data_IF_593661273145
#
_entry.id   IF_593661273145
#
_cell.length_a   1.000
_cell.length_b   1.000
_cell.length_c   1.000
_cell.angle_alpha   90.00
_cell.angle_beta   90.00
_cell.angle_gamma   90.00
#
_symmetry.space_group_name_H-M   'P 1'
#
loop_
_entity.id
_entity.type
_entity.pdbx_description
1 polymer ?
#
# COMPACT_ATOMS: atom_id res chain seq x y z
N UNK A 1 -5.29 -13.36 5.65
CA UNK A 1 -3.51 -12.67 6.07
C UNK A 1 -3.62 -12.42 7.61
N UNK A 2 -5.06 -13.17 8.35
CA UNK A 2 -4.30 -12.64 10.27
C UNK A 2 -4.86 -11.69 10.66
N UNK A 3 -5.61 -10.78 10.10
CA UNK A 3 -6.76 -9.62 10.71
C UNK A 3 -7.65 -10.29 11.98
N UNK A 4 -7.91 -9.84 13.32
CA UNK A 4 -8.61 -10.42 13.80
C UNK A 4 -9.95 -9.93 14.01
N UNK A 5 -10.82 -10.49 13.11
CA UNK A 5 -12.55 -10.30 13.47
C UNK A 5 -13.22 -10.17 14.85
N UNK A 6 -12.44 -10.78 16.05
CA UNK A 6 -13.32 -10.50 16.79
C UNK A 6 -12.55 -8.92 17.66
N UNK A 7 -11.76 -8.15 17.15
CA UNK A 7 -10.65 -7.05 17.23
C UNK A 7 -11.54 -6.36 16.17
N UNK A 8 -12.34 -6.26 15.40
CA UNK A 8 -12.46 -5.72 14.40
C UNK A 8 -13.80 -6.35 13.13
N UNK A 9 -13.79 -5.02 12.34
CA UNK A 9 -14.89 -5.50 11.42
C UNK A 9 -15.08 -4.68 10.08
N UNK A 10 -15.19 -4.89 9.42
CA UNK A 10 -15.51 -4.20 7.55
C UNK A 10 -16.35 -3.78 7.16
N UNK A 11 -16.15 -2.85 6.31
CA UNK A 11 -18.21 -2.24 5.93
C UNK A 11 -17.52 -1.45 4.74
N UNK A 12 -18.52 -1.02 4.05
CA UNK A 12 -18.28 -0.47 2.61
C UNK A 12 -18.28 0.99 2.64
N UNK A 13 -17.51 1.87 2.22
CA UNK A 13 -17.40 3.34 2.20
C UNK A 13 -16.69 3.54 0.77
N UNK A 14 -17.00 5.28 0.32
CA UNK A 14 -16.67 5.32 -0.77
C UNK A 14 -14.92 5.22 -1.27
N UNK A 15 -14.41 6.03 -0.15
CA UNK A 15 -12.94 5.36 -0.30
C UNK A 15 -13.00 4.62 0.86
N UNK A 16 -11.99 3.48 0.61
CA UNK A 16 -11.23 2.74 1.82
C UNK A 16 -10.34 3.14 2.47
N UNK A 17 -11.15 2.67 3.87
CA UNK A 17 -9.88 3.61 5.04
C UNK A 17 -9.90 2.29 6.02
N UNK A 18 -8.95 2.56 6.94
CA UNK A 18 -8.75 1.81 8.30
C UNK A 18 -8.87 3.13 9.48
N UNK A 19 -9.39 2.83 10.53
CA UNK A 19 -9.58 3.61 11.75
C UNK A 19 -9.78 2.30 12.57
N UNK A 20 -8.95 3.24 13.69
CA UNK A 20 -8.39 2.07 15.03
C UNK A 20 -8.90 3.16 16.21
N UNK A 21 -9.89 2.76 16.88
CA UNK A 21 -10.18 3.16 18.71
C UNK A 21 -9.59 3.03 19.55
N UNK A 22 -8.93 1.36 19.60
CA UNK A 22 -7.91 0.68 20.43
C UNK A 22 -7.06 -0.35 19.46
N UNK A 23 -6.40 -1.34 19.82
CA UNK A 23 -6.31 -2.61 19.26
C UNK A 23 -7.18 -3.58 19.10
N UNK A 24 -8.32 -3.88 20.01
CA UNK A 24 -9.05 -4.10 20.19
C UNK A 24 -10.95 -3.75 19.76
N UNK A 25 -10.55 -2.34 18.55
CA UNK A 25 -11.28 -2.01 17.66
C UNK A 25 -10.87 -1.50 16.64
N UNK A 26 -10.53 -1.91 16.20
CA UNK A 26 -10.01 -2.09 14.83
C UNK A 26 -11.24 -1.49 13.19
N UNK A 27 -11.11 -1.05 12.30
CA UNK A 27 -12.51 -1.17 11.46
C UNK A 27 -11.72 -0.85 9.87
N UNK A 28 -12.17 -1.38 8.85
CA UNK A 28 -11.84 -1.55 7.94
C UNK A 28 -12.90 -0.90 6.68
N UNK A 29 -12.62 -0.31 5.72
CA UNK A 29 -13.33 -0.55 4.92
C UNK A 29 -12.79 -0.58 3.50
N UNK A 30 -13.81 -0.95 2.45
CA UNK A 30 -13.50 -1.94 0.81
C UNK A 30 -14.60 -0.94 0.01
N UNK A 31 -14.33 -1.17 -1.28
CA UNK A 31 -15.47 -0.38 -1.78
C UNK A 31 -15.56 -1.75 -3.19
N UNK A 32 -16.70 -1.70 -3.42
CA UNK A 32 -16.45 -2.97 -4.42
C UNK A 32 -17.46 -2.17 -5.47
N UNK A 33 -16.93 -2.75 -6.92
CA UNK A 33 -16.66 -2.44 -8.29
C UNK A 33 -17.49 -3.92 -8.78
N UNK A 34 -18.40 -3.67 -9.48
CA UNK A 34 -19.21 -4.99 -9.92
C UNK A 34 -17.95 -5.21 -11.21
N UNK A 35 -17.71 -4.88 -11.85
CA UNK A 35 -16.35 -4.80 -12.74
C UNK A 35 -15.03 -5.25 -13.01
N UNK A 36 -14.72 -4.57 -11.39
CA UNK A 36 -13.09 -4.84 -11.55
C UNK A 36 -13.11 -5.40 -9.95
N UNK A 37 -12.94 -6.59 -9.88
CA UNK A 37 -12.95 -7.48 -8.43
C UNK A 37 -11.76 -7.29 -7.97
N UNK A 38 -10.42 -7.19 -8.69
CA UNK A 38 -9.19 -6.80 -8.29
C UNK A 38 -9.08 -5.43 -7.12
N UNK A 39 -9.65 -4.69 -7.86
CA UNK A 39 -9.75 -3.52 -7.06
C UNK A 39 -9.88 -3.48 -5.40
N UNK A 40 -11.30 -3.76 -5.48
CA UNK A 40 -11.93 -4.24 -3.95
C UNK A 40 -11.02 -5.15 -3.40
N UNK A 41 -10.65 -6.34 -3.59
CA UNK A 41 -9.18 -7.43 -3.54
C UNK A 41 -8.17 -6.45 -2.91
N UNK A 42 -7.30 -5.67 -3.59
CA UNK A 42 -5.87 -5.08 -3.48
C UNK A 42 -6.60 -4.26 -2.43
N UNK A 43 -7.84 -3.12 -2.49
CA UNK A 43 -8.03 -2.28 -1.73
C UNK A 43 -8.53 -2.90 -0.06
N UNK A 44 -9.05 -4.14 0.19
CA UNK A 44 -9.38 -4.44 1.12
C UNK A 44 -7.84 -4.98 1.80
N UNK A 45 -6.74 -6.07 0.98
CA UNK A 45 -5.33 -6.21 1.40
C UNK A 45 -4.63 -4.89 2.08
N UNK A 46 -4.84 -4.06 1.15
CA UNK A 46 -4.43 -3.01 1.44
C UNK A 46 -4.49 -2.02 3.32
N UNK A 47 -5.92 -1.91 3.43
CA UNK A 47 -7.15 -1.70 4.56
C UNK A 47 -6.41 -2.77 5.66
N UNK A 48 -6.63 -3.91 5.55
CA UNK A 48 -5.70 -5.59 6.48
C UNK A 48 -4.23 -4.93 6.68
N UNK A 49 -3.33 -4.44 5.52
CA UNK A 49 -2.30 -4.41 5.96
C UNK A 49 -2.24 -3.54 7.42
N UNK A 50 -2.85 -2.18 7.25
CA UNK A 50 -3.07 -0.88 8.33
C UNK A 50 -3.58 -1.60 9.58
N UNK A 51 -4.90 -2.53 9.30
CA UNK A 51 -5.43 -2.97 10.30
C UNK A 51 -4.70 -4.11 11.06
N UNK A 52 -4.10 -4.55 10.85
CA UNK A 52 -3.03 -6.26 11.02
C UNK A 52 -1.99 -4.83 12.09
N UNK A 53 -1.11 -3.67 11.81
CA UNK A 53 -0.11 -2.87 12.31
C UNK A 53 -0.98 -2.35 13.58
N UNK A 54 -2.25 -1.41 13.79
CA UNK A 54 -2.92 -1.74 14.60
C UNK A 54 -3.21 -2.66 15.38
N UNK A 55 -3.97 -3.49 15.32
CA UNK A 55 -4.43 -5.04 16.27
C UNK A 55 -3.03 -5.70 17.05
N UNK A 56 -1.69 -5.05 16.45
CA UNK A 56 -0.30 -5.64 16.88
C UNK A 56 0.32 -4.91 18.15
N UNK A 57 -0.32 -3.69 17.98
CA UNK A 57 0.39 -2.48 19.04
C UNK A 57 0.28 -3.09 20.43
N UNK A 58 1.46 -2.96 21.01
CA UNK A 58 1.53 -3.58 22.45
C UNK A 58 0.84 -3.05 23.65
N UNK A 59 0.15 -3.90 24.29
CA UNK A 59 -0.48 -4.07 25.12
C UNK A 59 -0.28 -2.59 26.87
N UNK A 60 1.04 -2.65 26.30
CA UNK A 60 1.60 -2.43 27.67
C UNK A 60 1.26 -0.56 27.24
N UNK A 61 1.24 -0.17 26.18
CA UNK A 61 1.14 1.49 25.51
C UNK A 61 -0.72 1.30 25.24
N UNK A 62 -1.51 0.99 25.50
CA UNK A 62 -2.89 0.79 25.75
C UNK A 62 -3.59 1.96 26.76
N UNK A 63 -4.43 3.02 26.06
CA UNK A 63 -4.35 4.06 26.71
C UNK A 63 -3.68 5.40 27.05
N UNK A 64 -2.48 5.18 25.98
CA UNK A 64 -1.63 6.28 25.81
C UNK A 64 -1.63 6.53 24.55
N UNK A 65 -1.09 7.88 24.20
CA UNK A 65 -0.99 8.50 22.74
C UNK A 65 0.21 7.45 22.24
N UNK A 66 0.65 6.98 22.24
CA UNK A 66 1.17 5.91 21.48
C UNK A 66 0.87 4.68 21.33
N UNK A 67 -0.06 4.17 21.50
CA UNK A 67 -1.18 3.03 21.36
C UNK A 67 -1.32 2.90 20.06
N UNK A 68 -0.80 3.53 18.82
CA UNK A 68 -0.87 3.93 17.42
C UNK A 68 0.17 3.70 16.22
N UNK A 69 0.40 3.29 15.13
CA UNK A 69 1.75 2.94 14.52
C UNK A 69 2.30 4.34 14.22
N UNK A 70 3.62 4.03 14.32
CA UNK A 70 4.90 4.83 14.26
C UNK A 70 4.56 6.76 13.65
N UNK A 71 4.88 6.63 12.07
CA UNK A 71 4.45 7.41 11.54
C UNK A 71 3.79 7.41 10.65
N UNK A 72 3.25 7.93 9.29
CA UNK A 72 2.32 7.80 7.94
C UNK A 72 3.19 6.98 7.15
N UNK A 73 3.88 7.26 7.18
CA UNK A 73 5.27 6.44 6.00
C UNK A 73 5.38 4.87 6.40
N UNK A 74 5.68 4.79 7.94
CA UNK A 74 5.95 3.39 8.56
C UNK A 74 3.99 2.61 8.12
N UNK A 75 3.28 3.34 8.69
CA UNK A 75 2.15 2.66 8.68
C UNK A 75 1.62 2.68 7.14
N UNK A 76 1.94 3.25 6.06
CA UNK A 76 1.66 2.94 4.88
C UNK A 76 2.73 1.07 4.20
N UNK A 77 3.70 1.43 4.88
CA UNK A 77 4.65 0.46 4.46
C UNK A 77 4.27 -1.12 4.75
N UNK A 78 2.99 -0.58 5.86
CA UNK A 78 2.49 -2.27 6.44
C UNK A 78 1.39 -2.23 5.25
N UNK A 79 0.50 -1.20 4.91
CA UNK A 79 -0.74 -1.47 3.58
C UNK A 79 -0.04 -1.94 2.54
N UNK A 80 1.46 -1.01 2.02
CA UNK A 80 1.95 -1.46 0.64
C UNK A 80 2.65 -3.53 1.08
N UNK A 81 3.24 -3.34 2.03
CA UNK A 81 3.94 -4.49 1.93
C UNK A 81 3.25 -5.64 1.97
N UNK A 82 1.47 -5.59 2.78
CA UNK A 82 0.70 -6.64 2.89
C UNK A 82 -0.18 -6.88 0.90
N UNK A 83 -0.58 -5.53 0.26
CA UNK A 83 -1.20 -5.10 -0.96
C UNK A 83 -0.02 -6.35 -2.24
N UNK A 84 1.15 -5.37 -2.10
CA UNK A 84 2.34 -5.90 -2.99
C UNK A 84 3.54 -6.48 -3.14
N UNK A 85 3.86 -6.58 -1.88
CA UNK A 85 5.06 -7.43 -1.82
C UNK A 85 4.63 -9.19 -1.65
N UNK A 86 3.46 -9.20 -1.12
CA UNK A 86 2.64 -10.45 -0.28
C UNK A 86 1.14 -10.33 -1.81
N UNK A 87 0.50 -9.42 -1.32
CA UNK A 87 -0.86 -9.80 -2.32
C UNK A 87 -0.38 -10.17 -4.17
N UNK A 88 -0.08 -9.14 -4.14
CA UNK A 88 0.93 -9.21 -5.90
C UNK A 88 1.34 -9.89 -6.14
N UNK A 89 2.27 -10.82 -5.51
CA UNK A 89 3.45 -12.07 -5.71
C UNK A 89 2.19 -13.10 -5.70
N UNK A 90 3.28 -13.65 -6.63
CA UNK A 90 2.86 -15.16 -7.80
C UNK A 90 2.59 -16.17 -6.66
N UNK A 91 3.69 -16.58 -5.75
CA UNK A 91 3.54 -16.95 -3.88
C UNK A 91 2.50 -17.18 -3.37
N UNK A 92 1.73 -15.89 -3.03
CA UNK A 92 0.72 -15.64 -2.60
C UNK A 92 -0.53 -16.44 -3.52
N UNK A 93 -0.82 -16.45 -4.59
CA UNK A 93 -1.34 -16.78 -5.39
C UNK A 93 -2.09 -17.96 -5.59
N UNK A 94 -0.67 -18.75 -5.65
CA UNK A 94 -0.26 -20.47 -5.92
C UNK A 94 -1.00 -20.64 -4.28
N UNK A 95 -0.38 -20.29 -3.07
CA UNK A 95 -1.00 -20.84 -2.19
C UNK A 95 -3.12 -20.16 -1.84
N UNK A 96 -3.34 -19.82 -2.56
CA UNK A 96 -4.96 -19.59 -2.14
C UNK A 96 -5.82 -19.95 -3.59
N UNK A 97 -5.36 -20.16 -5.09
CA UNK A 97 -5.60 -20.17 -6.18
C UNK A 97 -7.08 -21.10 -5.87
N UNK A 98 -6.54 -22.78 -6.03
CA UNK A 98 -7.11 -23.63 -5.94
C UNK A 98 -7.92 -23.73 -4.95
N UNK A 99 -8.01 -22.87 -3.83
CA UNK A 99 -8.76 -23.13 -2.68
C UNK A 99 -9.91 -21.97 -2.86
N UNK A 100 -9.70 -21.20 -3.94
CA UNK A 100 -11.11 -19.90 -4.24
C UNK A 100 -11.50 -20.39 -5.60
N UNK A 101 -11.87 -21.51 -6.33
CA UNK A 101 -12.00 -21.95 -7.77
C UNK A 101 -13.84 -22.13 -7.18
N UNK A 102 -13.98 -22.57 -6.24
CA UNK A 102 -15.40 -22.74 -6.10
C UNK A 102 -16.14 -21.59 -5.43
N UNK A 103 -15.72 -20.35 -5.06
CA UNK A 103 -16.02 -18.93 -4.68
C UNK A 103 -15.62 -18.13 -5.67
N UNK A 104 -14.95 -18.63 -6.54
CA UNK A 104 -14.85 -17.82 -8.33
C UNK A 104 -14.49 -19.10 -9.05
N UNK A 105 -15.72 -19.67 -9.79
CA UNK A 105 -15.32 -20.39 -10.97
C UNK A 105 -14.54 -20.05 -12.15
N UNK A 106 -14.72 -18.76 -12.09
CA UNK A 106 -13.76 -18.22 -13.18
C UNK A 106 -12.47 -18.27 -13.52
N UNK A 107 -11.64 -18.64 -11.93
CA UNK A 107 -10.18 -19.17 -11.82
C UNK A 107 -10.44 -20.60 -12.55
N UNK A 108 -11.03 -21.57 -12.87
CA UNK A 108 -10.85 -22.54 -13.72
C UNK A 108 -10.74 -22.48 -15.20
N UNK A 109 -11.43 -21.16 -15.67
CA UNK A 109 -10.74 -20.76 -17.27
C UNK A 109 -9.91 -20.31 -17.45
N UNK A 110 -9.38 -19.42 -16.30
CA UNK A 110 -7.74 -18.68 -16.54
C UNK A 110 -6.20 -19.34 -15.81
N UNK A 111 -5.21 -19.42 -16.31
CA UNK A 111 -4.62 -19.94 -15.91
C UNK A 111 -3.65 -18.96 -14.54
N UNK A 112 -3.08 -19.49 -14.13
CA UNK A 112 -2.62 -18.70 -12.86
C UNK A 112 -1.53 -17.34 -12.68
N UNK A 113 -0.42 -17.98 -14.13
CA UNK A 113 0.15 -17.11 -14.64
C UNK A 113 -0.43 -15.76 -15.81
N UNK A 114 -1.30 -16.30 -16.47
CA UNK A 114 -2.42 -14.99 -16.93
C UNK A 114 -3.21 -14.24 -15.70
N UNK A 115 -3.38 -14.57 -14.50
CA UNK A 115 -4.16 -13.91 -13.70
C UNK A 115 -2.93 -13.10 -13.15
N UNK A 116 -2.02 -13.68 -12.82
CA UNK A 116 -0.39 -12.75 -12.43
C UNK A 116 0.33 -11.72 -13.10
N UNK A 117 0.14 -11.99 -14.42
CA UNK A 117 0.10 -10.76 -15.13
C UNK A 117 -0.67 -9.60 -15.05
N UNK A 118 -2.00 -10.37 -15.63
CA UNK A 118 -3.75 -8.75 -15.28
C UNK A 118 -3.14 -8.29 -13.80
N UNK A 119 -3.09 -8.79 -12.48
CA UNK A 119 -3.11 -7.92 -11.37
C UNK A 119 -1.72 -7.35 -11.33
N UNK A 120 -0.67 -7.25 -12.04
CA UNK A 120 0.69 -6.47 -12.58
C UNK A 120 0.54 -6.17 -13.42
N UNK A 121 -0.56 -5.93 -14.27
CA UNK A 121 -0.98 -4.63 -15.45
C UNK A 121 -0.22 -3.68 -14.94
N UNK A 122 0.71 -2.47 -15.90
CA UNK A 122 1.73 -1.30 -15.49
C UNK A 122 0.54 -0.71 -16.83
N UNK A 123 -0.29 0.56 -16.68
CA UNK A 123 -0.73 1.71 -17.60
C UNK A 123 -0.59 3.03 -16.57
N UNK A 124 -0.22 4.23 -17.68
CA UNK A 124 -0.54 4.98 -17.47
C UNK A 124 -1.78 5.72 -17.13
N UNK A 125 -2.62 5.95 -15.62
CA UNK A 125 -4.06 6.46 -15.38
C UNK A 125 -4.34 7.57 -14.78
N UNK A 126 -5.54 7.81 -14.70
CA UNK A 126 -5.88 9.77 -13.81
C UNK A 126 -5.98 9.27 -12.04
N UNK A 127 -6.48 7.97 -11.97
CA UNK A 127 -6.91 8.04 -10.58
C UNK A 127 -5.11 7.14 -9.60
N UNK A 128 -5.46 7.82 -8.55
CA UNK A 128 -4.12 7.64 -7.75
C UNK A 128 -4.05 6.34 -7.21
N UNK A 129 -5.77 5.82 -6.48
CA UNK A 129 -5.69 4.59 -6.05
C UNK A 129 -6.16 3.43 -6.46
N UNK A 130 -6.12 3.17 -8.00
CA UNK A 130 -5.92 2.41 -8.85
C UNK A 130 -4.87 2.35 -9.46
N UNK A 131 -4.02 3.56 -9.42
CA UNK A 131 -2.59 3.57 -9.85
C UNK A 131 -1.27 1.78 -10.09
N UNK A 132 -1.24 1.29 -11.07
CA UNK A 132 -0.07 -0.05 -10.69
C UNK A 132 1.74 0.68 -9.87
N UNK A 133 2.06 -0.46 -9.60
CA UNK A 133 3.45 -0.07 -8.74
C UNK A 133 4.21 0.93 -9.23
N UNK A 134 3.96 0.89 -10.68
CA UNK A 134 5.31 1.63 -11.52
C UNK A 134 5.18 3.03 -11.51
N UNK A 135 3.72 3.54 -11.99
CA UNK A 135 3.19 4.72 -12.26
C UNK A 135 2.80 5.53 -10.36
N UNK A 136 2.65 4.48 -9.77
CA UNK A 136 1.61 5.31 -8.66
C UNK A 136 2.36 6.32 -7.68
N UNK A 137 3.59 5.83 -7.71
CA UNK A 137 4.73 7.16 -7.06
C UNK A 137 5.25 8.09 -8.17
N UNK A 138 4.82 8.03 -9.16
CA UNK A 138 4.65 9.41 -10.01
C UNK A 138 3.08 10.39 -10.04
N UNK A 139 2.02 9.71 -9.13
CA UNK A 139 0.52 10.72 -8.60
C UNK A 139 1.35 11.32 -7.62
N UNK A 140 2.05 10.62 -6.37
CA UNK A 140 2.82 11.00 -5.92
C UNK A 140 3.49 12.61 -5.79
N UNK A 141 4.22 12.34 -7.43
CA UNK A 141 5.58 13.21 -7.02
C UNK A 141 4.69 14.92 -7.62
N UNK A 142 3.57 14.78 -8.49
CA UNK A 142 2.64 15.28 -8.94
C UNK A 142 2.52 16.19 -7.81
N UNK A 143 0.84 15.74 -6.70
CA UNK A 143 0.39 16.06 -5.37
C UNK A 143 1.72 16.97 -5.01
N UNK A 144 3.17 16.43 -4.33
CA UNK A 144 4.28 17.11 -3.41
C UNK A 144 4.49 18.37 -4.31
N UNK A 145 4.79 18.04 -5.48
CA UNK A 145 4.88 19.63 -6.39
C UNK A 145 4.55 20.86 -5.96
N UNK A 146 3.15 20.28 -6.10
CA UNK A 146 2.19 20.88 -6.53
C UNK A 146 2.15 21.82 -4.69
N UNK A 147 1.95 20.98 -4.16
CA UNK A 147 2.18 21.25 -2.46
C UNK A 147 2.71 22.60 -2.19
N UNK A 148 4.04 22.04 -2.65
CA UNK A 148 5.42 22.74 -2.45
C UNK A 148 5.37 23.77 -2.97
N UNK A 149 4.83 24.04 -4.49
CA UNK A 149 4.65 25.24 -5.35
C UNK A 149 3.85 26.43 -4.32
N UNK A 150 2.43 25.88 -4.04
CA UNK A 150 1.53 26.30 -2.87
C UNK A 150 2.11 27.13 -1.97
N UNK A 151 2.85 26.10 -1.18
CA UNK A 151 3.36 26.92 -0.06
C UNK A 151 4.52 27.86 -0.84
N UNK A 152 5.44 27.87 -1.55
CA UNK A 152 6.08 28.70 -1.77
C UNK A 152 5.83 30.28 -2.34
N UNK A 153 4.73 29.94 -2.52
CA UNK A 153 3.85 31.43 -3.29
C UNK A 153 4.10 31.26 -4.83
N UNK A 154 4.67 30.04 -5.77
CA UNK A 154 4.60 29.28 -7.15
C UNK A 154 3.57 29.26 -7.52
N UNK A 155 2.62 28.58 -6.98
CA UNK A 155 1.17 28.25 -7.26
C UNK A 155 0.25 29.36 -7.43
N UNK A 156 -0.87 29.66 -7.65
CA UNK A 156 -2.01 30.05 -7.26
C UNK A 156 -3.03 29.17 -7.20
N UNK A 157 -4.54 28.94 -5.98
CA UNK A 157 -5.06 27.86 -5.93
C UNK A 157 -6.10 28.44 -7.31
N UNK A 158 -6.24 29.15 -7.77
CA UNK A 158 -7.41 29.32 -9.01
C UNK A 158 -6.81 28.75 -10.02
N UNK A 159 -5.27 28.40 -10.05
CA UNK A 159 -4.78 27.61 -11.50
C UNK A 159 -4.84 26.15 -11.11
N UNK A 160 -4.90 25.53 -9.77
CA UNK A 160 -4.52 24.42 -9.51
C UNK A 160 -5.39 23.28 -10.80
N UNK A 161 -6.50 23.96 -11.45
CA UNK A 161 -6.86 22.69 -12.66
C UNK A 161 -5.63 22.45 -13.54
N UNK A 162 -5.61 23.82 -14.24
CA UNK A 162 -4.44 23.61 -15.70
C UNK A 162 -3.04 23.34 -14.88
N UNK A 163 -2.36 23.25 -13.82
CA UNK A 163 -1.18 22.93 -13.42
C UNK A 163 -1.19 21.38 -12.86
N UNK A 164 -2.15 20.80 -12.78
CA UNK A 164 -2.95 19.59 -12.32
C UNK A 164 -2.67 18.66 -13.67
N UNK A 165 -3.50 19.38 -15.22
CA UNK A 165 -3.45 18.62 -16.20
C UNK A 165 -1.78 18.21 -16.65
N UNK A 166 -1.26 19.87 -16.65
CA UNK A 166 -0.02 20.03 -17.46
C UNK A 166 1.06 18.75 -16.26
N UNK A 167 0.97 18.64 -15.01
CA UNK A 167 1.79 17.72 -14.72
C UNK A 167 1.69 16.27 -14.86
N UNK A 168 -0.20 16.10 -15.06
CA UNK A 168 -0.16 14.97 -15.35
C UNK A 168 -0.20 14.53 -16.84
N UNK A 169 0.27 15.46 -17.42
CA UNK A 169 0.73 15.04 -18.76
C UNK A 169 2.45 15.05 -18.76
N UNK A 170 2.96 15.97 -18.24
CA UNK A 170 4.23 15.86 -17.93
C UNK A 170 5.00 14.35 -17.47
N UNK A 171 4.20 13.74 -16.46
CA UNK A 171 4.78 12.62 -15.43
C UNK A 171 4.11 11.36 -15.99
N UNK A 172 3.11 11.43 -16.41
CA UNK A 172 2.27 9.89 -16.75
C UNK A 172 1.76 10.34 -18.45
N UNK A 173 1.85 11.47 -19.03
CA UNK A 173 1.62 11.54 -20.95
C UNK A 173 -0.11 11.20 -20.66
N UNK A 174 -0.85 11.66 -19.95
CA UNK A 174 -2.24 11.92 -19.91
C UNK A 174 -2.56 12.50 -19.01
N UNK A 175 -3.89 13.18 -19.74
CA UNK A 175 -5.16 14.22 -19.01
C UNK A 175 -6.17 14.20 -18.58
N UNK A 176 -6.87 14.11 -17.98
CA UNK A 176 -8.05 14.15 -17.22
C UNK A 176 -9.13 14.77 -18.18
N UNK A 177 -10.10 14.24 -18.32
CA UNK A 177 -11.09 14.79 -19.05
C UNK A 177 -11.90 15.71 -18.28
N UNK A 178 -12.20 15.65 -17.13
CA UNK A 178 -13.03 16.37 -15.83
C UNK A 178 -11.94 16.55 -14.54
N UNK A 179 -12.28 17.30 -14.01
CA UNK A 179 -11.82 18.13 -12.72
C UNK A 179 -12.10 16.76 -11.58
N UNK A 180 -13.02 16.13 -11.88
CA UNK A 180 -14.08 14.97 -10.78
C UNK A 180 -12.44 14.28 -10.71
N UNK A 181 -11.88 13.49 -11.58
CA UNK A 181 -10.61 12.69 -12.29
C UNK A 181 -9.37 13.26 -12.40
N UNK A 182 -9.57 14.52 -12.05
CA UNK A 182 -8.70 15.49 -11.97
C UNK A 182 -7.86 16.04 -10.65
N UNK A 183 -7.54 17.37 -10.37
CA UNK A 183 -7.56 18.11 -9.35
C UNK A 183 -8.50 17.15 -8.01
N UNK A 184 -9.51 16.99 -8.50
CA UNK A 184 -10.41 16.78 -7.47
C UNK A 184 -10.51 14.76 -6.95
N UNK A 185 -10.03 14.80 -7.44
CA UNK A 185 -9.85 12.79 -6.92
C UNK A 185 -9.59 12.55 -5.73
N UNK A 186 -8.56 13.42 -5.14
CA UNK A 186 -8.77 13.19 -3.73
C UNK A 186 -8.93 14.28 -2.75
N UNK A 187 -9.84 13.74 -1.26
CA UNK A 187 -9.79 14.32 -0.31
C UNK A 187 -8.91 15.11 0.56
N UNK A 188 -7.77 14.49 0.50
CA UNK A 188 -6.92 15.21 1.04
C UNK A 188 -6.31 16.95 1.59
N UNK A 189 -6.60 17.11 0.24
CA UNK A 189 -6.58 18.85 0.60
C UNK A 189 -7.75 19.57 0.71
N UNK A 190 -9.05 18.96 0.78
CA UNK A 190 -10.38 19.20 1.62
C UNK A 190 -10.26 18.92 3.05
N UNK A 191 -9.83 17.97 3.32
CA UNK A 191 -9.30 17.20 4.65
C UNK A 191 -8.29 18.57 5.44
N UNK A 192 -7.16 19.34 4.49
CA UNK A 192 -6.26 19.99 5.23
C UNK A 192 -4.88 18.60 6.01
N UNK A 193 -5.23 17.81 4.87
CA UNK A 193 -4.19 17.07 4.82
C UNK A 193 -2.81 17.70 3.52
N UNK A 194 -2.17 18.55 4.39
CA UNK A 194 -1.23 19.37 3.16
C UNK A 194 0.30 18.39 3.67
N UNK A 195 1.43 18.09 2.95
CA UNK A 195 2.38 17.71 3.07
C UNK A 195 1.79 16.04 3.59
N UNK A 196 1.31 15.59 3.35
CA UNK A 196 0.50 14.11 3.92
C UNK A 196 0.64 12.92 2.59
N UNK A 197 0.74 13.58 1.39
CA UNK A 197 1.28 12.55 0.17
C UNK A 197 2.20 12.03 0.24
N UNK A 198 3.34 12.64 0.32
CA UNK A 198 4.96 11.96 0.30
C UNK A 198 5.22 10.78 1.04
N UNK A 199 4.44 10.58 2.37
CA UNK A 199 4.27 9.56 3.10
C UNK A 199 3.73 7.70 2.52
N UNK A 200 3.30 7.85 1.54
CA UNK A 200 2.16 7.07 0.27
C UNK A 200 4.43 6.41 -0.45
N UNK A 201 4.50 7.59 -0.80
CA UNK A 201 5.89 7.15 -1.38
C UNK A 201 6.66 6.41 -0.85
N UNK A 202 7.04 7.17 0.24
CA UNK A 202 8.05 6.23 1.79
C UNK A 202 7.43 5.10 1.69
N UNK A 203 6.50 4.70 2.57
CA UNK A 203 5.39 3.41 2.57
C UNK A 203 5.96 2.75 1.31
N UNK A 204 6.08 2.46 0.38
CA UNK A 204 6.22 1.82 -0.95
C UNK A 204 7.96 1.77 -0.28
N UNK A 205 9.35 2.65 -0.61
CA UNK A 205 10.47 2.39 0.03
C UNK A 205 10.71 1.44 1.45
N UNK A 206 10.16 1.68 2.35
CA UNK A 206 10.06 1.44 3.82
C UNK A 206 9.17 -0.12 3.58
N UNK A 207 8.86 -0.64 3.28
CA UNK A 207 8.01 -1.99 2.85
C UNK A 207 9.16 -2.96 1.83
N UNK A 208 9.35 -2.12 0.47
CA UNK A 208 10.40 -2.86 -0.06
C UNK A 208 12.12 -3.40 0.81
N UNK A 209 12.54 -2.10 1.94
CA UNK A 209 13.51 -2.53 2.62
C UNK A 209 13.04 -3.49 3.20
N UNK A 210 12.36 -3.20 4.36
CA UNK A 210 11.72 -4.66 5.04
C UNK A 210 11.53 -5.71 4.62
N UNK A 211 11.10 -6.03 3.46
CA UNK A 211 10.27 -7.28 2.60
C UNK A 211 12.15 -8.03 2.19
N UNK A 212 13.23 -7.20 1.96
CA UNK A 212 14.36 -7.12 1.59
C UNK A 212 15.33 -7.73 3.04
N UNK A 213 15.15 -7.55 3.89
CA UNK A 213 15.24 -8.00 5.17
C UNK A 213 14.57 -9.18 5.83
N UNK A 214 13.41 -9.20 5.50
CA UNK A 214 12.89 -10.51 6.09
C UNK A 214 12.84 -11.56 4.75
N UNK A 215 13.19 -11.44 3.73
CA UNK A 215 13.60 -12.61 2.74
C UNK A 215 15.38 -13.53 3.08
N UNK A 216 15.67 -12.42 3.63
CA UNK A 216 17.12 -13.18 4.49
C UNK A 216 17.33 -14.13 5.62
N UNK A 217 15.75 -13.49 6.75
CA UNK A 217 15.50 -14.10 7.86
C UNK A 217 14.78 -15.62 7.73
N UNK A 218 13.76 -15.33 6.59
CA UNK A 218 12.78 -16.75 6.39
C UNK A 218 12.51 -17.10 4.73
N UNK A 219 12.21 -18.07 5.03
CA UNK A 219 11.56 -17.95 2.87
C UNK A 219 10.43 -18.20 2.83
N UNK A 220 9.87 -16.15 2.45
CA UNK A 220 8.34 -15.73 2.56
C UNK A 220 7.89 -16.70 1.68
N UNK A 221 8.50 -17.08 0.39
CA UNK A 221 7.70 -17.32 -0.91
C UNK A 221 7.01 -18.94 -0.21
N UNK A 222 7.83 -20.13 0.15
CA UNK A 222 7.89 -20.96 0.85
C UNK A 222 6.19 -20.67 1.76
N UNK A 223 6.38 -19.86 3.19
CA UNK A 223 5.39 -19.35 3.79
C UNK A 223 4.10 -18.84 2.86
N UNK A 224 3.91 -18.01 2.02
CA UNK A 224 3.07 -17.82 1.49
C UNK A 224 2.11 -18.78 0.19
N UNK A 225 3.05 -19.59 -0.58
CA UNK A 225 2.70 -20.65 -0.78
C UNK A 225 2.27 -21.98 -0.29
N UNK A 226 2.14 -21.73 0.94
CA UNK A 226 1.71 -22.84 2.15
C UNK A 226 0.74 -22.33 2.68
N UNK A 227 0.37 -20.82 2.68
CA UNK A 227 -0.60 -19.90 3.16
C UNK A 227 -0.71 -20.04 4.94
N UNK A 228 0.95 -19.75 5.03
CA UNK A 228 1.47 -19.62 6.39
C UNK A 228 1.97 -18.10 6.85
N UNK A 229 0.70 -17.22 6.32
CA UNK A 229 1.20 -16.02 6.98
C UNK A 229 1.36 -15.54 8.47
N UNK A 230 1.13 -16.65 9.40
CA UNK A 230 1.42 -16.14 10.69
C UNK A 230 2.65 -15.80 11.12
N UNK A 231 3.59 -16.75 10.37
CA UNK A 231 5.11 -16.03 10.32
C UNK A 231 5.35 -14.56 9.70
N UNK A 232 5.12 -14.33 9.01
CA UNK A 232 4.94 -12.78 7.99
C UNK A 232 4.67 -11.94 9.26
N UNK A 233 3.45 -12.29 9.95
CA UNK A 233 2.96 -11.36 10.61
C UNK A 233 3.31 -11.22 11.86
N UNK A 234 3.73 -12.26 12.46
CA UNK A 234 4.90 -12.56 13.43
C UNK A 234 5.94 -11.53 13.34
N UNK A 235 6.80 -11.73 12.39
CA UNK A 235 8.33 -10.88 12.30
C UNK A 235 7.90 -9.26 12.22
N UNK A 236 6.86 -9.35 11.84
CA UNK A 236 6.03 -8.04 11.69
C UNK A 236 5.67 -7.03 12.96
N UNK A 237 5.45 -7.92 13.54
CA UNK A 237 5.17 -7.81 15.01
C UNK A 237 6.12 -7.67 15.97
N UNK A 238 7.12 -8.26 15.99
CA UNK A 238 8.17 -8.99 17.54
C UNK A 238 9.33 -7.39 17.06
N UNK A 239 9.22 -6.85 15.46
CA UNK A 239 10.08 -6.16 15.27
C UNK A 239 9.47 -4.33 14.81
N UNK A 240 8.38 -4.17 14.98
CA UNK A 240 7.53 -3.19 14.37
C UNK A 240 6.58 -2.74 15.25
N UNK A 241 5.54 -3.56 14.80
CA UNK A 241 3.88 -3.37 15.57
C UNK A 241 3.87 -3.36 16.98
N UNK A 242 4.67 -3.75 17.63
CA UNK A 242 4.52 -3.25 19.05
C UNK A 242 5.25 -2.17 19.72
N UNK A 243 5.81 -2.07 19.36
CA UNK A 243 6.28 -0.27 19.59
C UNK A 243 5.03 0.80 19.44
N UNK A 244 4.69 0.43 18.60
CA UNK A 244 3.22 1.57 18.59
C UNK A 244 4.11 2.90 17.98
N UNK A 245 3.85 4.19 18.35
CA UNK A 245 4.60 5.09 18.54
C UNK A 245 6.06 5.48 19.37
N UNK A 246 6.26 4.73 20.15
CA UNK A 246 7.43 4.50 21.34
C UNK A 246 8.81 5.00 20.39
N UNK A 247 8.86 4.17 19.19
CA UNK A 247 10.38 4.34 18.45
C UNK A 247 10.20 5.62 17.30
N UNK A 248 10.93 6.18 17.34
CA UNK A 248 11.67 6.67 15.84
C UNK A 248 11.64 5.79 15.03
N UNK A 249 10.86 6.23 13.78
CA UNK A 249 10.44 5.25 12.67
C UNK A 249 12.09 4.94 11.68
N UNK A 250 13.00 6.21 11.56
CA UNK A 250 14.35 6.20 11.15
C UNK A 250 15.17 5.11 11.87
N UNK A 251 15.39 5.06 13.69
CA UNK A 251 15.57 4.06 14.51
C UNK A 251 15.17 2.63 14.19
N UNK A 252 14.42 2.58 14.07
CA UNK A 252 13.58 1.20 13.97
C UNK A 252 13.85 0.39 12.78
N UNK A 253 14.10 1.58 11.67
CA UNK A 253 14.45 0.73 10.40
C UNK A 253 16.19 0.69 10.17
N UNK A 254 16.59 1.34 10.60
CA UNK A 254 18.22 1.28 11.11
C UNK A 254 18.71 -0.23 11.68
N UNK A 255 17.69 -0.51 12.98
CA UNK A 255 17.87 -1.62 13.67
C UNK A 255 17.48 -2.71 13.10
N UNK A 256 16.55 -2.91 12.32
CA UNK A 256 15.64 -3.83 11.47
C UNK A 256 17.01 -4.38 10.37
N UNK A 257 17.06 -3.43 9.69
CA UNK A 257 17.67 -3.75 8.76
C UNK A 257 18.93 -3.25 8.54
N UNK A 258 20.16 -2.63 9.18
CA UNK A 258 21.08 -2.41 9.51
C UNK A 258 21.84 -1.26 8.86
N UNK A 259 20.87 -0.82 7.94
CA UNK A 259 20.96 0.70 7.72
C UNK A 259 20.27 1.59 6.99
N UNK A 260 20.35 3.03 6.69
CA UNK A 260 19.26 3.96 6.72
C UNK A 260 18.60 3.58 5.49
N UNK A 261 17.17 4.61 5.32
CA UNK A 261 16.32 4.38 4.48
C UNK A 261 16.95 4.54 2.94
N UNK A 262 16.57 2.79 2.18
CA UNK A 262 17.53 3.23 1.03
C UNK A 262 16.73 3.07 0.07
N UNK A 263 16.09 3.75 -1.26
CA UNK A 263 15.48 3.77 -2.29
C UNK A 263 15.92 2.64 -3.26
N UNK A 264 16.83 2.08 -3.39
CA UNK A 264 17.41 1.35 -3.68
C UNK A 264 16.80 -0.42 -3.98
N UNK A 265 16.30 -0.58 -2.52
CA UNK A 265 15.23 -1.67 -2.54
C UNK A 265 14.05 -1.64 -3.13
N UNK A 266 13.07 -0.34 -3.32
CA UNK A 266 12.48 -0.79 -3.79
C UNK A 266 12.22 -0.75 -5.18
N UNK A 267 13.27 0.02 -5.65
CA UNK A 267 13.83 -0.44 -7.19
C UNK A 267 14.03 -1.36 -8.06
N UNK A 268 15.11 -1.60 -7.29
CA UNK A 268 15.56 -3.35 -7.64
C UNK A 268 14.27 -4.58 -7.46
N UNK A 269 13.41 -4.37 -6.20
CA UNK A 269 11.98 -5.38 -6.28
C UNK A 269 11.17 -4.91 -7.56
N UNK A 270 11.44 -3.71 -8.27
CA UNK A 270 10.28 -3.44 -9.50
C UNK A 270 11.07 -3.96 -10.46
N UNK A 271 12.21 -3.54 -10.31
CA UNK A 271 12.81 -3.93 -11.76
C UNK A 271 12.86 -5.53 -11.84
N UNK A 272 13.46 -6.59 -10.56
CA UNK A 272 13.05 -8.04 -10.44
C UNK A 272 11.79 -8.22 -11.30
N UNK A 273 10.62 -7.82 -10.34
CA UNK A 273 9.58 -8.07 -10.45
C UNK A 273 9.26 -7.90 -11.69
N UNK A 274 8.90 -7.11 -12.54
CA UNK A 274 8.29 -6.26 -14.13
C UNK A 274 8.90 -6.90 -15.07
N UNK A 275 10.71 -6.86 -15.26
CA UNK A 275 11.14 -7.73 -16.05
C UNK A 275 11.16 -8.74 -16.52
N UNK A 276 10.71 -9.65 -15.16
CA UNK A 276 9.63 -11.22 -15.53
C UNK A 276 8.41 -11.14 -16.27
N UNK A 277 8.18 -10.36 -15.63
CA UNK A 277 6.43 -9.99 -16.27
C UNK A 277 6.67 -9.53 -17.95
N UNK A 278 7.45 -9.04 -17.57
CA UNK A 278 7.02 -7.87 -19.02
C UNK A 278 8.46 -8.41 -20.59
N UNK A 279 9.19 -9.53 -20.21
CA UNK A 279 10.14 -10.29 -20.68
C UNK A 279 11.42 -9.09 -21.18
N UNK A 280 11.93 -8.59 -20.09
CA UNK A 280 12.77 -6.84 -20.02
C UNK A 280 13.97 -7.37 -19.99
N UNK A 281 15.30 -6.62 -21.07
CA UNK A 281 16.67 -7.49 -20.33
C UNK A 281 16.93 -6.50 -19.03
#
# INVERSE_FOLDING_TARGET
MGFDFNRGVTAESEHPFTLNLDKNDVRLTTKYIENAPFSSIFSTIHETGHGIYEQQVGDDLQGTTLATGGSMGLHESQSRFYENMIGRSMSFWKGIYDKNIDVFPVLKEINIDELYREINRVEPSFIRTEADELTYSLHIMIRYEIEKGIINGEIEIDDLPEVWNKKMEEYLGVVPETDRDGVLQDVHWACGLIGYFPSYALGNVYAAQLYNTMKKDMDVNSHLENGKLDRIKGWLRDRIHIYGKLRETAELIQEITGEELEPKYYIEYLKEKYSKIYDLD
#
